data_IF_719597163259
#
_entry.id   IF_719597163259
#
_cell.length_a   1.000
_cell.length_b   1.000
_cell.length_c   1.000
_cell.angle_alpha   90.00
_cell.angle_beta   90.00
_cell.angle_gamma   90.00
#
_symmetry.space_group_name_H-M   'P 1'
#
loop_
_entity.id
_entity.type
_entity.pdbx_description
1 polymer ?
#
# COMPACT_ATOMS: atom_id res chain seq x y z
N UNK A 1 -0.60 -11.25 -31.74
CA UNK A 1 0.14 -12.25 -32.01
C UNK A 1 0.59 -12.09 -30.61
N UNK A 2 2.08 -13.30 -30.59
CA UNK A 2 2.53 -14.43 -29.49
C UNK A 2 3.43 -13.07 -29.00
N UNK A 3 3.98 -12.27 -29.45
CA UNK A 3 5.30 -11.35 -28.83
C UNK A 3 4.15 -10.37 -27.97
N UNK A 4 3.19 -9.95 -27.93
CA UNK A 4 2.63 -9.07 -27.32
C UNK A 4 1.53 -9.57 -26.06
N UNK A 5 1.44 -11.13 -26.03
CA UNK A 5 1.24 -12.02 -24.78
C UNK A 5 2.60 -12.14 -24.18
N UNK A 6 3.71 -12.49 -25.19
CA UNK A 6 5.13 -12.43 -23.75
C UNK A 6 5.29 -10.99 -23.04
N UNK A 7 5.11 -9.92 -23.70
CA UNK A 7 5.20 -8.51 -22.91
C UNK A 7 4.47 -8.38 -21.93
N UNK A 8 3.05 -8.34 -21.89
CA UNK A 8 2.43 -8.34 -21.05
C UNK A 8 2.77 -9.78 -20.02
N UNK A 9 3.12 -10.84 -19.93
CA UNK A 9 3.19 -11.74 -18.93
C UNK A 9 4.77 -10.84 -18.23
N UNK A 10 5.67 -10.69 -18.48
CA UNK A 10 7.25 -9.89 -18.33
C UNK A 10 6.82 -8.41 -17.36
N UNK A 11 5.72 -7.70 -18.15
CA UNK A 11 5.06 -6.65 -17.30
C UNK A 11 4.38 -7.19 -15.64
N UNK A 12 3.53 -8.26 -16.14
CA UNK A 12 3.11 -8.72 -14.71
C UNK A 12 4.34 -9.38 -13.75
N UNK A 13 4.96 -10.18 -14.42
CA UNK A 13 6.17 -10.53 -13.52
C UNK A 13 6.88 -9.70 -12.87
N UNK A 14 7.17 -8.09 -13.39
CA UNK A 14 7.81 -7.14 -12.80
C UNK A 14 6.85 -6.20 -11.86
N UNK A 15 5.59 -5.84 -11.98
CA UNK A 15 4.56 -5.41 -11.23
C UNK A 15 4.19 -6.47 -9.67
N UNK A 16 4.75 -7.98 -10.36
CA UNK A 16 4.54 -8.87 -9.00
C UNK A 16 5.90 -8.52 -8.10
N UNK A 17 6.86 -8.52 -8.23
CA UNK A 17 8.26 -8.23 -7.94
C UNK A 17 8.42 -7.42 -7.34
N UNK A 18 8.43 -5.70 -7.84
CA UNK A 18 8.43 -4.44 -7.39
C UNK A 18 7.57 -4.14 -6.14
N UNK A 19 5.64 -5.04 -6.15
CA UNK A 19 4.93 -5.06 -5.13
C UNK A 19 5.76 -5.67 -3.80
N UNK A 20 6.16 -7.10 -3.77
CA UNK A 20 6.55 -7.94 -3.37
C UNK A 20 7.73 -7.11 -2.45
N UNK A 21 8.54 -6.06 -3.07
CA UNK A 21 9.56 -5.61 -2.33
C UNK A 21 9.32 -4.18 -1.35
N UNK A 22 7.90 -3.53 -2.22
CA UNK A 22 7.77 -2.53 -1.39
C UNK A 22 6.89 -2.95 0.22
N UNK A 23 6.15 -4.81 -0.05
CA UNK A 23 5.99 -4.70 0.94
C UNK A 23 7.06 -5.29 2.36
N UNK A 24 8.55 -5.45 1.57
CA UNK A 24 9.59 -6.05 2.60
C UNK A 24 9.78 -4.63 3.33
N UNK A 25 10.08 -3.49 2.39
CA UNK A 25 10.32 -2.56 2.73
C UNK A 25 9.32 -1.47 3.71
N UNK A 26 8.12 -1.80 3.74
CA UNK A 26 7.14 -1.23 4.22
C UNK A 26 7.17 -2.00 5.49
N UNK A 27 7.25 -3.39 5.63
CA UNK A 27 7.57 -4.18 7.11
C UNK A 27 9.05 -3.80 8.26
N UNK A 28 9.99 -3.20 6.97
CA UNK A 28 11.18 -2.99 7.50
C UNK A 28 11.24 -1.43 8.25
N UNK A 29 9.97 -1.06 7.82
CA UNK A 29 9.81 0.67 8.12
C UNK A 29 10.61 1.82 7.55
N UNK A 30 10.97 0.86 5.92
CA UNK A 30 12.17 1.88 5.54
C UNK A 30 11.79 2.34 4.07
N UNK A 31 11.73 3.43 3.90
CA UNK A 31 11.28 4.51 2.72
C UNK A 31 9.50 4.73 2.97
N UNK A 32 9.06 4.66 4.07
CA UNK A 32 7.76 4.78 4.30
C UNK A 32 7.57 6.18 5.04
N UNK A 33 7.09 7.28 3.85
CA UNK A 33 6.65 8.44 4.29
C UNK A 33 4.97 8.85 4.50
N UNK A 34 4.25 7.72 5.12
CA UNK A 34 3.32 7.70 5.83
C UNK A 34 2.85 6.82 7.20
N UNK A 35 2.81 7.59 8.08
CA UNK A 35 2.49 6.92 9.68
C UNK A 35 0.55 7.12 9.29
N UNK A 36 -0.27 5.94 9.82
CA UNK A 36 -1.49 5.62 9.44
C UNK A 36 -2.07 5.14 11.21
N UNK A 37 -2.73 6.27 11.98
CA UNK A 37 -3.24 5.84 13.06
C UNK A 37 -4.81 5.07 12.86
N UNK A 38 -4.81 4.17 13.62
CA UNK A 38 -6.54 3.47 14.06
C UNK A 38 -6.11 2.70 15.45
N UNK A 39 -7.23 3.05 15.78
CA UNK A 39 -7.72 2.45 17.48
C UNK A 39 -6.57 2.11 18.17
N UNK A 40 -5.61 3.56 18.34
CA UNK A 40 -4.55 3.14 19.11
C UNK A 40 -3.37 2.44 18.36
N UNK A 41 -3.17 1.85 17.25
CA UNK A 41 -2.47 1.07 16.53
C UNK A 41 -1.52 2.40 15.06
N UNK A 42 -0.29 1.76 15.40
CA UNK A 42 0.32 2.90 14.07
C UNK A 42 0.69 2.05 13.03
N UNK A 43 0.50 2.41 11.96
CA UNK A 43 0.67 1.99 10.88
C UNK A 43 2.12 2.44 9.84
N UNK A 44 2.92 1.99 9.56
CA UNK A 44 4.04 2.46 8.46
C UNK A 44 3.66 2.25 6.87
N UNK A 45 3.36 3.31 5.81
CA UNK A 45 3.23 2.62 4.49
C UNK A 45 3.83 4.05 3.50
N UNK A 46 4.22 3.86 2.33
CA UNK A 46 4.27 4.51 1.55
C UNK A 46 2.67 4.91 0.83
N UNK A 47 3.46 6.70 0.54
CA UNK A 47 2.20 7.09 -0.08
C UNK A 47 1.73 6.63 -0.68
N UNK A 48 2.90 6.54 -2.21
CA UNK A 48 2.07 6.52 -3.12
C UNK A 48 0.96 4.92 -3.67
N UNK A 49 1.59 4.40 -2.71
CA UNK A 49 1.40 2.99 -3.08
C UNK A 49 -0.45 3.06 -2.25
N UNK A 50 -0.94 4.01 -0.94
CA UNK A 50 -1.90 4.65 -0.85
C UNK A 50 -2.63 4.77 -1.73
N UNK A 51 -2.45 5.70 -2.43
CA UNK A 51 -2.72 6.67 -3.24
C UNK A 51 -2.67 5.87 -5.05
N UNK A 52 -2.77 5.00 -4.94
CA UNK A 52 -2.85 4.19 -5.82
C UNK A 52 -3.93 3.07 -5.93
N UNK A 53 -4.01 2.93 -4.58
CA UNK A 53 -5.18 1.80 -4.12
C UNK A 53 -6.21 2.89 -3.42
N UNK A 54 -6.52 3.91 -3.06
CA UNK A 54 -7.67 4.26 -2.46
C UNK A 54 -7.49 6.07 -2.57
N UNK A 55 -9.31 6.09 -3.36
CA UNK A 55 -9.54 7.68 -3.49
C UNK A 55 -9.07 8.57 -2.37
N UNK A 56 -9.18 8.29 -1.04
CA UNK A 56 -9.19 9.28 0.04
C UNK A 56 -7.89 9.34 0.22
N UNK A 57 -6.76 8.39 0.09
CA UNK A 57 -5.35 8.68 0.35
C UNK A 57 -4.92 9.42 -1.12
N UNK A 58 -5.34 9.03 -2.01
CA UNK A 58 -5.50 10.50 -3.15
C UNK A 58 -6.06 11.77 -3.38
N UNK A 59 -6.57 12.02 -2.82
CA UNK A 59 -7.57 13.63 -2.51
C UNK A 59 -7.07 14.34 -1.13
N UNK A 60 -6.29 12.98 -0.71
CA UNK A 60 -5.98 13.87 0.79
C UNK A 60 -4.54 14.97 0.26
N UNK A 61 -3.89 14.50 -0.58
CA UNK A 61 -2.32 14.67 -0.87
C UNK A 61 -1.62 14.52 -0.17
N UNK A 62 -0.41 14.38 -0.61
CA UNK A 62 1.05 13.65 0.06
C UNK A 62 1.64 14.27 1.01
N UNK A 63 1.41 14.10 2.34
CA UNK A 63 2.84 14.28 3.44
C UNK A 63 2.44 15.71 4.43
N UNK A 64 1.35 15.31 4.40
CA UNK A 64 0.86 16.73 5.36
C UNK A 64 1.72 16.15 6.60
N UNK A 65 2.52 17.41 7.63
CA UNK A 65 3.41 16.97 8.73
C UNK A 65 3.03 16.35 9.61
N UNK A 66 2.31 15.28 9.84
CA UNK A 66 1.80 14.06 10.82
C UNK A 66 1.08 13.06 10.51
N UNK A 67 1.02 11.89 11.53
CA UNK A 67 -0.24 10.99 11.57
C UNK A 67 -1.56 10.97 10.78
N UNK A 68 -2.03 10.57 9.83
CA UNK A 68 -3.31 10.66 9.50
C UNK A 68 -4.26 9.37 10.36
N UNK A 69 -4.73 10.08 11.00
CA UNK A 69 -5.75 9.67 11.85
C UNK A 69 -6.86 8.71 10.96
N UNK A 70 -7.23 7.33 11.00
CA UNK A 70 -8.22 6.80 10.54
C UNK A 70 -9.61 6.40 11.49
N UNK A 71 -10.87 6.15 11.05
CA UNK A 71 -11.60 6.15 11.59
C UNK A 71 -11.31 4.59 12.81
N UNK A 72 -12.05 4.87 14.36
CA UNK A 72 -11.59 3.30 15.06
C UNK A 72 -12.37 2.44 14.30
N UNK A 73 -13.38 2.38 13.80
CA UNK A 73 -14.59 1.35 13.25
C UNK A 73 -13.45 0.66 12.41
N UNK A 74 -11.93 1.03 11.79
CA UNK A 74 -11.24 0.01 10.92
C UNK A 74 -10.52 -0.30 11.50
N UNK A 75 -10.12 -0.43 12.86
CA UNK A 75 -9.07 -0.98 13.72
C UNK A 75 -8.55 -2.44 13.75
N UNK A 76 -9.92 -3.27 13.57
CA UNK A 76 -9.94 -4.66 13.14
C UNK A 76 -9.75 -5.15 12.09
N UNK A 77 -9.93 -4.32 11.03
CA UNK A 77 -9.81 -4.72 9.48
C UNK A 77 -8.80 -3.68 8.74
N UNK A 78 -8.33 -3.23 9.52
CA UNK A 78 -6.95 -1.87 8.61
C UNK A 78 -6.08 -3.01 8.45
N UNK A 79 -5.56 -3.60 9.43
CA UNK A 79 -4.71 -4.30 8.96
C UNK A 79 -4.63 -5.25 7.27
N UNK A 80 -5.65 -5.68 7.42
CA UNK A 80 -6.00 -6.83 6.35
C UNK A 80 -6.33 -6.11 4.97
N UNK A 81 -6.90 -4.78 5.02
CA UNK A 81 -6.51 -3.40 4.03
C UNK A 81 -5.35 -3.01 3.32
N UNK A 82 -4.20 -2.84 4.52
CA UNK A 82 -3.17 -2.53 4.07
C UNK A 82 -2.39 -3.63 3.79
N UNK A 83 -2.52 -4.82 4.04
CA UNK A 83 -2.03 -6.15 3.52
C UNK A 83 -2.16 -6.37 2.43
N UNK A 84 -3.79 -6.17 1.63
CA UNK A 84 -4.07 -6.20 0.43
C UNK A 84 -3.40 -5.08 -0.76
N UNK A 85 -3.29 -3.94 -0.23
CA UNK A 85 -2.67 -2.68 -0.79
C UNK A 85 -1.21 -3.46 -1.15
N UNK A 86 -0.68 -4.12 -0.35
CA UNK A 86 0.66 -4.38 -0.87
C UNK A 86 1.31 -6.13 -1.32
N UNK A 87 0.29 -6.96 -1.39
CA UNK A 87 0.15 -8.25 -2.02
C UNK A 87 -0.72 -8.76 -2.53
N UNK A 88 -2.08 -7.89 -2.90
CA UNK A 88 -3.23 -8.19 -3.99
C UNK A 88 -3.93 -9.10 -3.53
N UNK A 89 -3.81 -9.42 -2.33
CA UNK A 89 -4.93 -10.43 -1.74
C UNK A 89 -5.40 -10.39 0.01
N UNK A 90 -6.92 -10.56 0.03
CA UNK A 90 -7.49 -10.52 1.09
C UNK A 90 -7.72 -11.81 1.81
N UNK A 91 -6.75 -12.29 3.03
CA UNK A 91 -6.41 -13.15 3.20
C UNK A 91 -6.02 -13.31 4.75
#
# INVERSE_FOLDING_TARGET
>A
SGAAMAGAAAAAAHSVRVLRELNRQRAAGQFCDATLGVGGREFRAHWPVLASCSRFFRARGGGGAGPVALPEGLADTFQLLLDFFYTGRLA
#
